data_IF_394894461099
#
_entry.id   IF_394894461099
#
_cell.length_a   1.000
_cell.length_b   1.000
_cell.length_c   1.000
_cell.angle_alpha   90.00
_cell.angle_beta   90.00
_cell.angle_gamma   90.00
#
_symmetry.space_group_name_H-M   'P 1'
#
loop_
_entity.id
_entity.type
_entity.pdbx_description
1 polymer ?
#
# COMPACT_ATOMS: atom_id res chain seq x y z
N UNK A 1 -2.93 26.18 -1.42
CA UNK A 1 -2.71 24.54 -1.02
C UNK A 1 -3.75 24.21 -1.30
N UNK A 2 -3.98 23.38 -2.75
CA UNK A 2 -5.04 22.30 -3.35
C UNK A 2 -5.19 21.23 -3.03
N UNK A 3 -5.71 20.86 -1.36
CA UNK A 3 -5.63 19.24 -1.12
C UNK A 3 -6.90 19.19 -1.87
N UNK A 4 -6.58 18.12 -2.28
CA UNK A 4 -7.79 17.19 -2.88
C UNK A 4 -8.41 16.26 -1.93
N UNK A 5 -9.84 16.15 -1.95
CA UNK A 5 -10.65 15.39 -0.59
C UNK A 5 -10.15 14.17 -1.29
N UNK A 6 -10.08 13.34 0.06
CA UNK A 6 -10.01 11.56 -0.14
C UNK A 6 -11.22 11.31 -1.06
N UNK A 7 -11.26 9.94 -1.45
CA UNK A 7 -11.90 9.26 -2.39
C UNK A 7 -11.32 7.99 -1.44
N UNK A 8 -12.97 7.22 -1.28
CA UNK A 8 -13.21 6.09 -1.13
C UNK A 8 -13.40 5.47 -2.44
N UNK A 9 -12.51 4.35 -2.94
CA UNK A 9 -12.90 4.08 -3.97
C UNK A 9 -12.92 2.54 -4.16
N UNK A 10 -13.42 1.54 -2.70
CA UNK A 10 -14.19 0.65 -2.66
C UNK A 10 -13.92 0.35 -0.93
N UNK A 11 -15.38 -0.04 -0.64
CA UNK A 11 -15.60 -0.49 1.00
C UNK A 11 -15.80 -2.07 0.51
N UNK A 12 -15.23 -3.05 1.61
CA UNK A 12 -15.50 -4.21 1.64
C UNK A 12 -16.24 -4.62 2.96
N UNK A 13 -17.40 -4.45 3.42
CA UNK A 13 -17.74 -5.39 4.39
C UNK A 13 -17.80 -6.47 4.49
N UNK A 14 -17.55 -6.74 5.98
CA UNK A 14 -17.09 -8.43 6.24
C UNK A 14 -16.01 -8.72 5.61
N UNK A 15 -15.09 -7.96 5.59
CA UNK A 15 -14.01 -8.52 4.87
C UNK A 15 -13.00 -9.84 4.94
N UNK A 16 -12.97 -10.91 4.29
CA UNK A 16 -13.44 -12.45 4.28
C UNK A 16 -11.07 -12.73 5.29
N UNK A 17 -10.78 -11.64 4.55
CA UNK A 17 -9.61 -11.62 5.23
C UNK A 17 -8.92 -11.02 6.73
N UNK A 18 -10.41 -10.43 7.45
CA UNK A 18 -10.03 -10.17 8.63
C UNK A 18 -10.72 -10.67 9.68
N UNK A 19 -11.26 -10.50 11.07
CA UNK A 19 -11.99 -10.97 12.07
C UNK A 19 -13.10 -10.35 11.49
N UNK A 20 -13.85 -11.86 11.89
CA UNK A 20 -15.42 -11.34 11.68
C UNK A 20 -15.88 -9.98 12.77
N UNK A 21 -16.86 -9.04 11.55
CA UNK A 21 -17.51 -8.27 11.98
C UNK A 21 -16.50 -7.04 11.29
N UNK A 22 -15.82 -7.10 11.09
CA UNK A 22 -14.55 -6.37 10.56
C UNK A 22 -14.50 -5.57 8.95
N UNK A 23 -14.16 -4.73 8.49
CA UNK A 23 -14.52 -3.91 7.08
C UNK A 23 -13.54 -3.37 6.76
N UNK A 24 -13.02 -3.22 5.30
CA UNK A 24 -11.49 -2.71 4.91
C UNK A 24 -12.37 -1.56 3.82
N UNK A 25 -11.29 -0.19 3.50
CA UNK A 25 -11.52 0.55 2.44
C UNK A 25 -9.91 0.22 1.88
N UNK A 26 -10.39 0.83 0.65
CA UNK A 26 -9.43 1.32 -0.12
C UNK A 26 -9.68 3.00 -0.52
N UNK A 27 -8.63 3.65 0.05
CA UNK A 27 -8.66 4.92 -0.41
C UNK A 27 -7.47 6.07 -1.00
N UNK A 28 -8.26 6.77 -1.78
CA UNK A 28 -7.18 7.73 -3.03
C UNK A 28 -7.15 8.59 -1.40
N UNK A 29 -5.72 9.01 -1.59
CA UNK A 29 -5.33 10.30 -0.33
C UNK A 29 -4.07 10.95 -1.08
N UNK A 30 -3.77 12.08 -1.27
CA UNK A 30 -2.52 12.80 -0.99
C UNK A 30 -2.10 13.05 0.42
N UNK A 31 -2.30 12.93 1.15
CA UNK A 31 -2.14 12.61 2.65
C UNK A 31 -2.10 11.36 3.67
N UNK A 32 -1.06 11.41 4.11
CA UNK A 32 -0.62 9.91 4.26
C UNK A 32 -1.39 9.97 5.71
N UNK A 33 -2.12 8.89 6.17
CA UNK A 33 -2.55 8.66 7.46
C UNK A 33 -2.24 8.14 8.28
N UNK A 34 -2.32 8.42 9.90
CA UNK A 34 -2.11 7.87 11.03
C UNK A 34 -2.69 7.18 12.42
N UNK A 35 -2.50 6.16 12.51
CA UNK A 35 -0.93 5.37 12.19
C UNK A 35 -1.02 4.21 11.37
N UNK A 36 0.15 4.51 10.63
CA UNK A 36 0.14 3.76 9.73
C UNK A 36 1.35 2.71 9.93
N UNK A 37 1.06 1.07 9.71
CA UNK A 37 2.01 -0.21 10.14
C UNK A 37 2.40 -0.70 9.25
N UNK A 38 2.24 -0.38 7.36
CA UNK A 38 2.61 -0.81 6.66
C UNK A 38 2.41 0.34 5.58
N UNK A 39 3.99 0.50 4.69
CA UNK A 39 4.24 1.48 3.44
C UNK A 39 4.19 0.39 2.30
N UNK A 40 4.01 0.19 0.88
CA UNK A 40 4.18 0.21 -0.52
C UNK A 40 4.62 1.02 -1.05
N UNK A 41 5.55 0.72 -1.87
CA UNK A 41 6.10 1.41 -2.92
C UNK A 41 5.64 1.24 -4.67
N UNK A 42 5.21 2.70 -4.99
CA UNK A 42 4.66 2.44 -6.04
C UNK A 42 5.94 2.81 -7.17
N UNK A 43 6.15 2.15 -8.14
CA UNK A 43 6.73 2.30 -9.09
C UNK A 43 6.14 2.22 -10.70
N UNK A 44 5.88 3.05 -11.24
CA UNK A 44 5.12 3.11 -13.03
C UNK A 44 5.93 3.14 -14.16
N UNK A 45 5.55 2.34 -14.87
CA UNK A 45 6.19 2.42 -15.76
C UNK A 45 5.32 1.65 -17.15
N UNK A 46 4.51 3.12 -17.59
CA UNK A 46 3.58 2.68 -18.93
C UNK A 46 2.72 2.06 -18.00
N UNK A 47 1.83 1.56 -18.40
CA UNK A 47 0.75 0.61 -17.32
C UNK A 47 1.42 -0.59 -16.56
N UNK A 48 2.40 -0.68 -16.67
CA UNK A 48 3.16 -1.74 -15.46
C UNK A 48 3.29 -1.03 -14.04
N UNK A 49 3.80 -2.02 -13.07
CA UNK A 49 4.35 -1.69 -11.60
C UNK A 49 5.28 -2.99 -11.63
N UNK A 50 6.18 -2.13 -11.03
CA UNK A 50 7.49 -2.82 -10.42
C UNK A 50 7.23 -3.35 -8.96
N UNK A 51 7.04 -4.95 -9.18
CA UNK A 51 6.70 -6.02 -8.12
C UNK A 51 8.07 -6.82 -7.52
N UNK A 52 8.05 -7.18 -6.43
CA UNK A 52 8.98 -8.35 -5.57
C UNK A 52 8.27 -9.12 -4.95
N UNK A 53 9.30 -10.34 -5.10
CA UNK A 53 8.46 -11.51 -4.33
C UNK A 53 8.04 -11.42 -3.02
N UNK A 54 6.74 -11.79 -2.49
CA UNK A 54 6.93 -11.70 -0.85
C UNK A 54 8.07 -12.90 -0.28
N UNK A 55 8.63 -12.39 0.81
CA UNK A 55 9.40 -13.92 1.39
C UNK A 55 8.37 -15.12 1.79
N UNK A 56 7.15 -15.12 2.09
CA UNK A 56 6.23 -15.82 2.42
C UNK A 56 5.98 -17.03 1.84
N UNK A 57 5.30 -16.42 0.32
CA UNK A 57 4.68 -16.90 -0.23
C UNK A 57 5.51 -17.24 -2.10
N UNK A 58 6.27 -16.04 -2.22
CA UNK A 58 7.14 -16.19 -3.50
C UNK A 58 5.66 -14.99 -4.52
N UNK A 59 4.62 -14.51 -3.95
CA UNK A 59 3.73 -13.63 -4.53
C UNK A 59 4.17 -12.61 -5.25
N UNK A 60 4.12 -11.73 -6.35
CA UNK A 60 4.84 -10.81 -6.38
C UNK A 60 3.75 -9.22 -5.70
N UNK A 61 4.03 -8.58 -5.23
CA UNK A 61 3.36 -7.32 -5.04
C UNK A 61 5.08 -6.51 -4.95
N UNK A 62 3.93 -5.11 -4.89
CA UNK A 62 4.84 -4.10 -4.77
C UNK A 62 6.03 -4.51 -3.51
N UNK A 63 6.94 -3.73 -3.22
CA UNK A 63 8.04 -3.73 -2.69
C UNK A 63 7.15 -3.01 -1.42
N UNK A 64 7.48 -3.55 0.15
CA UNK A 64 6.84 -3.31 1.12
C UNK A 64 8.11 -3.00 2.19
N UNK A 65 7.80 -2.11 3.27
CA UNK A 65 8.33 -2.04 4.23
C UNK A 65 7.23 -2.09 5.64
N UNK A 66 7.50 -2.64 7.10
CA UNK A 66 6.82 -2.51 7.99
C UNK A 66 7.00 -1.71 8.70
N UNK A 67 6.45 -0.09 9.35
CA UNK A 67 7.05 1.13 10.02
C UNK A 67 6.46 0.96 11.64
N UNK A 68 7.62 1.40 11.85
CA UNK A 68 7.76 1.56 13.58
C UNK A 68 6.81 2.12 14.05
N UNK A 69 6.74 2.19 15.22
CA UNK A 69 5.19 3.05 16.06
C UNK A 69 5.51 4.43 16.14
N UNK A 70 7.06 4.66 16.13
CA UNK A 70 7.45 5.86 15.69
C UNK A 70 6.98 6.91 15.04
N UNK A 71 7.14 6.34 13.82
CA UNK A 71 6.90 6.32 12.61
C UNK A 71 5.43 7.17 11.98
N UNK A 72 4.71 7.70 12.46
CA UNK A 72 3.40 8.01 12.45
C UNK A 72 2.66 8.03 11.08
N UNK A 73 3.52 8.55 9.79
CA UNK A 73 2.32 8.62 9.01
C UNK A 73 3.60 7.46 8.05
N UNK A 74 4.41 6.65 8.74
CA UNK A 74 5.29 6.02 7.73
C UNK A 74 6.40 6.47 7.13
N UNK A 75 6.50 8.04 7.04
CA UNK A 75 7.39 8.59 5.69
C UNK A 75 8.69 8.24 6.09
N UNK A 76 9.07 7.93 7.24
CA UNK A 76 10.50 7.29 7.56
C UNK A 76 10.75 6.03 6.49
N UNK A 77 9.72 5.04 7.30
CA UNK A 77 9.77 3.74 6.38
C UNK A 77 9.78 3.85 5.04
N UNK A 78 8.99 4.86 4.33
CA UNK A 78 8.62 5.34 2.69
C UNK A 78 10.01 5.04 2.26
N UNK A 79 10.79 6.38 2.97
CA UNK A 79 11.84 6.80 2.55
C UNK A 79 13.05 6.26 2.39
N UNK A 80 13.37 5.12 3.89
CA UNK A 80 14.26 3.75 3.47
C UNK A 80 13.81 2.89 2.73
N UNK A 81 12.54 2.42 2.21
CA UNK A 81 12.32 1.65 0.93
C UNK A 81 12.69 2.11 0.30
N UNK A 82 12.24 3.50 -0.45
CA UNK A 82 12.93 3.93 -1.59
C UNK A 82 14.52 3.90 -1.94
N UNK A 83 15.16 4.53 -0.79
CA UNK A 83 16.23 4.00 -0.87
C UNK A 83 16.75 3.00 -1.26
N UNK A 84 16.30 1.68 -0.23
CA UNK A 84 16.92 0.33 -1.12
C UNK A 84 16.52 -0.11 -2.16
N UNK A 85 15.34 0.23 -2.92
CA UNK A 85 14.80 0.10 -4.23
C UNK A 85 15.47 0.57 -5.38
N UNK A 86 15.67 1.56 -4.85
CA UNK A 86 16.20 2.44 -6.07
C UNK A 86 17.49 2.93 -5.54
N UNK A 87 18.26 2.77 -4.73
CA UNK A 87 19.87 2.99 -4.64
C UNK A 87 20.00 4.36 -4.01
N UNK A 88 19.14 5.44 -3.78
CA UNK A 88 19.28 6.74 -4.01
C UNK A 88 17.91 7.25 -3.10
N UNK A 89 17.96 8.51 -2.99
CA UNK A 89 17.06 9.24 -2.17
C UNK A 89 16.17 9.72 -3.41
N UNK A 90 15.14 9.39 -3.06
CA UNK A 90 13.64 9.97 -3.73
C UNK A 90 12.68 10.84 -3.73
N UNK A 91 12.11 11.73 -4.08
CA UNK A 91 10.90 12.26 -4.24
C UNK A 91 9.48 11.63 -3.75
N UNK A 92 9.25 11.20 -2.71
CA UNK A 92 8.04 10.36 -2.40
C UNK A 92 6.31 11.15 -2.00
N UNK A 93 5.30 11.03 -2.91
CA UNK A 93 4.26 11.43 -2.76
C UNK A 93 3.35 10.15 -2.08
N UNK A 94 2.44 10.12 -1.06
CA UNK A 94 1.21 9.67 -0.74
C UNK A 94 0.08 9.84 -1.82
N UNK A 95 -0.31 8.10 -2.23
CA UNK A 95 -1.07 8.47 -3.41
C UNK A 95 -3.03 7.57 -2.52
N UNK A 96 -2.47 6.98 -1.61
CA UNK A 96 -3.53 6.24 -0.64
C UNK A 96 -3.05 5.23 -0.15
N UNK A 97 -4.17 4.76 0.65
CA UNK A 97 -3.92 3.61 1.51
C UNK A 97 -5.23 2.63 1.51
N UNK A 98 -4.51 1.42 2.69
CA UNK A 98 -6.09 0.38 2.44
C UNK A 98 -6.17 0.79 4.16
N UNK A 99 -7.22 1.06 4.44
CA UNK A 99 -7.61 0.69 5.51
C UNK A 99 -8.25 -0.14 6.32
N UNK A 100 -8.11 -0.90 7.21
CA UNK A 100 -8.62 -2.11 8.21
C UNK A 100 -8.93 -1.42 9.33
N UNK A 101 -10.87 -1.61 9.57
CA UNK A 101 -11.23 -1.73 10.56
C UNK A 101 -11.64 -2.45 11.57
N UNK A 102 -11.36 -2.96 12.79
CA UNK A 102 -10.88 -4.02 13.30
C UNK A 102 -11.24 -3.66 14.74
N UNK A 103 -12.14 -4.47 15.28
CA UNK A 103 -12.25 -4.57 16.69
C UNK A 103 -10.88 -4.51 17.67
N UNK A 104 -11.26 -3.61 19.09
CA UNK A 104 -9.96 -3.74 19.47
C UNK A 104 -9.75 -5.31 20.62
N UNK A 105 -10.70 -6.12 20.42
CA UNK A 105 -10.36 -7.56 21.07
C UNK A 105 -10.24 -8.43 20.48
N UNK A 106 -10.47 -8.43 19.04
CA UNK A 106 -10.13 -9.24 18.00
C UNK A 106 -8.93 -10.08 18.35
N UNK A 107 -9.04 -11.34 18.39
CA UNK A 107 -8.16 -12.50 19.24
C UNK A 107 -7.34 -12.80 17.50
N UNK A 108 -5.65 -13.27 17.55
CA UNK A 108 -5.06 -13.24 16.78
C UNK A 108 -4.79 -12.22 15.36
N UNK A 109 -5.33 -11.02 15.84
CA UNK A 109 -4.78 -9.90 14.60
C UNK A 109 -3.90 -9.44 14.93
N UNK A 110 -3.00 -9.61 14.26
CA UNK A 110 -1.54 -8.86 14.50
C UNK A 110 -1.16 -7.15 14.29
N UNK A 111 -2.36 -6.50 13.12
CA UNK A 111 -2.11 -4.86 13.18
C UNK A 111 -2.81 -3.92 14.33
N UNK A 112 -2.60 -3.08 14.28
CA UNK A 112 -3.11 -1.87 14.93
C UNK A 112 -4.51 -1.91 14.68
N UNK A 113 -5.20 -1.86 16.18
CA UNK A 113 -6.40 -1.65 16.35
C UNK A 113 -7.16 -0.36 16.93
N UNK A 114 -7.83 0.18 17.10
CA UNK A 114 -9.21 -0.17 15.96
C UNK A 114 -9.10 -0.44 14.00
N UNK A 115 -8.20 0.97 14.05
CA UNK A 115 -7.54 0.67 12.24
C UNK A 115 -6.42 0.48 11.50
N UNK A 116 -6.08 0.23 10.69
CA UNK A 116 -4.47 -0.34 10.08
C UNK A 116 -4.66 0.56 8.66
N UNK A 117 -3.47 1.15 8.57
CA UNK A 117 -3.51 1.85 7.60
C UNK A 117 -2.17 1.11 6.60
N UNK A 118 -2.36 0.87 5.52
CA UNK A 118 -1.21 -0.03 4.84
C UNK A 118 -1.39 1.90 3.07
N UNK A 119 0.00 2.14 3.79
CA UNK A 119 0.17 3.47 2.85
C UNK A 119 0.69 3.03 1.65
N UNK A 120 0.25 3.61 0.52
CA UNK A 120 1.00 3.18 -0.84
C UNK A 120 1.41 4.64 -1.40
N UNK A 121 2.84 4.72 -1.85
CA UNK A 121 3.67 5.95 -1.52
C UNK A 121 4.22 6.10 -3.03
N UNK A 122 3.88 6.52 -3.89
CA UNK A 122 4.41 6.90 -5.37
C UNK A 122 6.17 7.30 -5.45
N UNK A 123 6.98 7.11 -6.07
CA UNK A 123 8.18 7.54 -6.72
C UNK A 123 8.55 7.09 -8.17
N UNK A 124 9.25 7.61 -8.70
CA UNK A 124 10.24 7.65 -10.21
C UNK A 124 11.46 7.10 -10.01
N UNK A 125 12.03 6.30 -10.64
CA UNK A 125 13.13 6.12 -11.11
C UNK A 125 13.27 4.60 -11.31
N UNK A 126 14.87 3.80 -11.47
CA UNK A 126 14.69 2.68 -11.78
C UNK A 126 15.33 1.98 -10.78
N UNK A 127 14.61 0.78 -10.92
CA UNK A 127 14.82 -0.19 -9.60
C UNK A 127 15.74 -0.89 -9.60
N UNK A 128 17.02 -1.06 -8.58
CA UNK A 128 18.25 -1.62 -8.27
C UNK A 128 18.37 -2.86 -7.40
N UNK A 129 17.27 -3.42 -7.43
CA UNK A 129 16.93 -4.97 -6.69
C UNK A 129 16.63 -5.59 -7.53
N UNK A 130 16.31 -6.49 -7.27
CA UNK A 130 15.17 -7.79 -8.30
C UNK A 130 14.23 -8.08 -8.09
N UNK A 131 13.21 -7.84 -9.24
CA UNK A 131 11.69 -7.82 -9.64
C UNK A 131 11.62 -7.42 -10.63
N UNK A 132 10.08 -7.72 -10.85
CA UNK A 132 9.50 -8.37 -12.27
C UNK A 132 8.39 -6.69 -12.48
N UNK A 133 8.29 -6.25 -14.02
CA UNK A 133 7.35 -5.18 -13.99
C UNK A 133 5.97 -5.85 -14.29
N UNK A 134 4.95 -5.29 -13.64
CA UNK A 134 3.42 -6.37 -13.87
C UNK A 134 2.68 -5.18 -14.54
N UNK A 135 2.27 -5.95 -15.26
CA UNK A 135 0.81 -5.35 -16.36
C UNK A 135 -0.27 -5.08 -14.85
N UNK A 136 -0.26 -3.44 -14.64
CA UNK A 136 -1.14 -3.15 -13.55
C UNK A 136 -3.11 -3.07 -14.13
N UNK A 137 -3.56 -3.22 -15.17
CA UNK A 137 -4.87 -2.82 -15.66
C UNK A 137 -5.38 -4.61 -16.21
N UNK A 138 -6.76 -4.14 -16.15
CA UNK A 138 -7.61 -5.24 -16.88
C UNK A 138 -7.27 -6.58 -15.69
N UNK A 139 -8.56 -7.16 -15.98
CA UNK A 139 -9.03 -8.27 -15.13
C UNK A 139 -7.95 -9.61 -14.82
N UNK A 140 -7.35 -9.55 -16.06
CA UNK A 140 -6.43 -10.58 -16.21
C UNK A 140 -4.93 -10.17 -15.71
N UNK A 141 -4.82 -9.53 -14.78
CA UNK A 141 -3.55 -8.87 -14.02
C UNK A 141 -3.12 -9.63 -13.20
N UNK A 142 -2.15 -10.02 -12.80
CA UNK A 142 -1.71 -11.17 -11.72
C UNK A 142 -2.23 -10.07 -9.89
N UNK A 143 -2.31 -9.06 -10.79
CA UNK A 143 -2.36 -8.20 -9.07
C UNK A 143 -3.81 -8.00 -8.36
N UNK A 144 -4.72 -8.47 -9.18
CA UNK A 144 -6.08 -8.42 -8.92
C UNK A 144 -6.60 -8.22 -7.96
N UNK A 145 -6.06 -9.24 -7.56
CA UNK A 145 -6.71 -10.09 -6.34
C UNK A 145 -5.38 -8.91 -4.52
N UNK A 146 -4.97 -8.24 -5.13
CA UNK A 146 -4.35 -7.41 -4.10
C UNK A 146 -5.06 -6.59 -4.10
N UNK A 147 -5.20 -6.06 -2.27
CA UNK A 147 -6.32 -5.11 -1.63
C UNK A 147 -6.19 -3.66 -1.92
N UNK A 148 -4.30 -3.47 -2.39
CA UNK A 148 -4.40 -2.03 -3.12
C UNK A 148 -5.27 -2.06 -4.50
N UNK A 149 -5.01 -3.00 -5.26
CA UNK A 149 -5.41 -2.95 -6.45
C UNK A 149 -6.14 -1.70 -6.71
N UNK A 150 -7.68 -2.06 -6.52
CA UNK A 150 -8.26 -1.19 -6.93
C UNK A 150 -7.70 0.87 -7.06
N UNK A 151 -6.69 1.26 -5.83
CA UNK A 151 -6.37 2.27 -5.84
C UNK A 151 -5.95 2.67 -7.13
N UNK A 152 -5.18 1.88 -8.13
CA UNK A 152 -4.39 1.80 -9.80
C UNK A 152 -5.55 2.42 -10.37
N UNK A 153 -6.48 2.02 -10.73
CA UNK A 153 -7.93 2.82 -11.41
C UNK A 153 -7.97 4.29 -11.43
N UNK A 154 -8.20 4.39 -9.86
CA UNK A 154 -7.86 5.96 -9.45
C UNK A 154 -6.63 6.85 -9.35
N UNK A 155 -6.02 6.56 -9.65
CA UNK A 155 -4.72 7.11 -10.66
C UNK A 155 -4.33 7.74 -11.76
N UNK A 156 -5.42 6.82 -12.47
CA UNK A 156 -5.14 7.74 -13.79
C UNK A 156 -4.06 6.77 -14.94
#
# INVERSE_FOLDING_TARGET
MNHRPDIVVRTTPDAPWLPPGSWAEVVRSSVAPSPACLVRLLLRRGDDVFCVPREQTGALDLPTRVVEPSDLDGRVAAAQLALEVLGRDARLVPVGFVRNAVAEDAPGYGWPVPVAHFVVWEASGVPVVDGEWVAAHGAGSLLVERHWFPLLSALG
#
